data_IF_327139339529
#
_entry.id   IF_327139339529
#
_cell.length_a   1.000
_cell.length_b   1.000
_cell.length_c   1.000
_cell.angle_alpha   90.00
_cell.angle_beta   90.00
_cell.angle_gamma   90.00
#
_symmetry.space_group_name_H-M   'P 1'
#
loop_
_entity.id
_entity.type
_entity.pdbx_description
1 polymer ?
#
# COMPACT_ATOMS: atom_id res chain seq x y z
N UNK A 1 -20.50 -8.91 -11.00
CA UNK A 1 -19.66 -9.21 -11.65
C UNK A 1 -18.65 -8.02 -11.47
N UNK A 2 -16.86 -7.91 -11.28
CA UNK A 2 -16.26 -7.01 -10.98
C UNK A 2 -16.47 -6.02 -11.87
N UNK A 3 -16.13 -4.77 -12.19
CA UNK A 3 -15.84 -4.23 -13.35
C UNK A 3 -14.84 -3.89 -14.17
N UNK A 4 -13.81 -4.42 -13.79
CA UNK A 4 -12.44 -4.94 -14.26
C UNK A 4 -11.28 -5.44 -13.37
N UNK A 5 -10.39 -5.27 -13.90
CA UNK A 5 -9.01 -5.83 -12.98
C UNK A 5 -7.78 -4.45 -12.60
N UNK A 6 -7.54 -3.59 -11.40
CA UNK A 6 -6.88 -2.96 -10.88
C UNK A 6 -5.20 -3.54 -10.23
N UNK A 7 -4.39 -2.72 -10.89
CA UNK A 7 -3.12 -2.61 -10.08
C UNK A 7 -3.11 -1.58 -9.07
N UNK A 8 -2.97 -1.19 -7.80
CA UNK A 8 -2.14 0.24 -7.26
C UNK A 8 -0.82 -0.61 -6.38
N UNK A 9 -0.31 0.59 -6.10
CA UNK A 9 0.96 0.27 -5.22
C UNK A 9 1.24 1.45 -4.54
N UNK A 10 2.18 1.19 -3.35
CA UNK A 10 2.89 2.09 -3.08
C UNK A 10 4.79 2.05 -2.77
N UNK A 11 5.37 2.43 -2.65
CA UNK A 11 6.82 2.03 -2.56
C UNK A 11 6.83 1.98 -0.61
N UNK A 12 7.28 1.55 -0.16
CA UNK A 12 7.70 0.47 1.52
C UNK A 12 8.19 1.94 1.76
N UNK A 13 7.71 2.99 2.71
CA UNK A 13 8.29 4.31 3.23
C UNK A 13 8.13 4.13 4.64
N UNK A 14 7.35 3.28 5.58
CA UNK A 14 7.16 3.06 6.62
C UNK A 14 5.92 3.73 6.92
N UNK A 15 5.44 4.05 7.83
CA UNK A 15 4.47 4.49 8.43
C UNK A 15 3.41 5.49 7.62
N UNK A 16 2.53 5.63 7.34
CA UNK A 16 1.79 6.69 6.45
C UNK A 16 1.32 7.68 6.81
N UNK A 17 1.59 9.10 6.25
CA UNK A 17 0.66 9.91 6.77
C UNK A 17 -0.71 10.44 6.49
N UNK A 18 -1.20 11.36 6.98
CA UNK A 18 -2.87 11.58 6.78
C UNK A 18 -2.35 12.39 5.33
N UNK A 19 -1.67 12.74 4.19
CA UNK A 19 -2.03 12.64 2.74
C UNK A 19 -1.76 11.61 2.38
N UNK A 20 -1.62 10.22 2.89
CA UNK A 20 -2.02 9.38 1.83
C UNK A 20 -3.72 8.65 2.09
N UNK A 21 -4.32 9.31 3.05
CA UNK A 21 -5.18 8.93 3.46
C UNK A 21 -6.37 8.95 2.60
N UNK A 22 -6.43 9.52 1.61
CA UNK A 22 -7.44 9.83 0.43
C UNK A 22 -7.31 9.00 -0.40
N UNK A 23 -6.24 8.70 -0.75
CA UNK A 23 -5.77 7.31 -1.73
C UNK A 23 -5.89 5.99 -1.12
N UNK A 24 -6.29 5.25 0.08
CA UNK A 24 -6.26 4.37 0.62
C UNK A 24 -7.98 4.45 1.09
N UNK A 25 -8.42 5.60 1.15
CA UNK A 25 -9.98 5.24 1.37
C UNK A 25 -10.41 5.30 -0.69
N UNK A 26 -9.99 5.92 -1.10
CA UNK A 26 -10.01 5.32 -2.60
C UNK A 26 -10.12 3.71 -3.00
N UNK A 27 -8.71 3.40 -2.54
CA UNK A 27 -8.63 1.85 -2.59
C UNK A 27 -9.55 1.04 -1.65
N UNK A 28 -10.21 1.73 -0.99
CA UNK A 28 -11.32 0.50 -0.10
C UNK A 28 -12.65 0.84 -0.95
N UNK A 29 -12.92 2.02 -1.53
CA UNK A 29 -13.87 1.40 -2.29
C UNK A 29 -13.97 1.20 -3.37
N UNK A 30 -12.57 1.29 -4.43
CA UNK A 30 -11.91 0.27 -5.51
C UNK A 30 -12.50 -1.26 -5.24
N UNK A 31 -11.97 -1.64 -3.93
CA UNK A 31 -12.11 -3.50 -3.78
C UNK A 31 -13.45 -3.30 -3.54
N UNK A 32 -14.31 -3.21 -3.47
CA UNK A 32 -15.91 -3.51 -3.38
C UNK A 32 -16.05 -4.02 -5.01
N UNK A 33 -15.89 -2.72 -5.76
CA UNK A 33 -16.35 -2.86 -7.12
C UNK A 33 -15.23 -3.59 -8.50
N UNK A 34 -13.80 -3.43 -8.16
CA UNK A 34 -12.94 -4.29 -8.80
C UNK A 34 -12.17 -5.02 -8.15
N UNK A 35 -11.63 -6.46 -9.12
CA UNK A 35 -10.72 -7.58 -8.61
C UNK A 35 -9.16 -6.35 -8.63
N UNK A 36 -8.79 -6.07 -6.96
CA UNK A 36 -8.38 -5.20 -6.72
C UNK A 36 -6.18 -5.96 -6.33
N UNK A 37 -5.48 -5.68 -6.74
CA UNK A 37 -4.44 -6.14 -6.50
C UNK A 37 -3.76 -4.28 -6.00
N UNK A 38 -2.95 -4.65 -4.61
CA UNK A 38 -1.90 -3.97 -4.01
C UNK A 38 -1.20 -4.23 -3.43
N UNK A 39 -0.08 -3.94 -4.02
CA UNK A 39 1.21 -4.25 -3.99
C UNK A 39 2.36 -3.08 -3.45
N UNK A 40 2.98 -3.72 -2.09
CA UNK A 40 3.78 -3.34 -1.75
C UNK A 40 5.42 -3.02 -2.41
N UNK A 41 5.31 -1.99 -3.39
CA UNK A 41 6.31 -1.84 -4.60
C UNK A 41 8.23 -1.77 -4.19
N UNK A 42 8.48 -2.61 -3.16
CA UNK A 42 10.02 -3.05 -2.93
C UNK A 42 10.83 -2.60 -3.48
N UNK A 43 10.84 -3.16 -5.12
CA UNK A 43 12.25 -3.55 -5.99
C UNK A 43 11.79 -1.88 -6.59
N UNK A 44 10.58 -1.19 -6.67
CA UNK A 44 10.97 0.53 -6.74
C UNK A 44 11.16 1.14 -5.62
N UNK A 45 11.43 1.23 -4.62
CA UNK A 45 11.99 1.53 -3.56
C UNK A 45 13.87 1.45 -3.98
N UNK A 46 14.35 0.44 -4.17
CA UNK A 46 15.89 0.23 -5.10
C UNK A 46 16.42 1.14 -5.71
N UNK A 47 15.33 1.88 -6.36
CA UNK A 47 15.68 2.72 -7.85
C UNK A 47 16.09 4.11 -7.24
N UNK A 48 16.20 4.85 -5.90
CA UNK A 48 16.51 5.23 -5.24
C UNK A 48 16.97 5.30 -3.85
N UNK A 49 17.16 4.14 -3.57
CA UNK A 49 17.57 3.69 -2.02
C UNK A 49 18.13 2.52 -1.62
N UNK A 50 18.90 1.80 -3.09
CA UNK A 50 19.30 0.85 -3.03
C UNK A 50 20.20 -0.06 -1.65
N UNK A 51 21.19 1.59 -1.32
CA UNK A 51 22.12 1.76 -0.23
C UNK A 51 21.42 1.95 1.21
N UNK A 52 20.04 1.93 1.17
CA UNK A 52 19.07 2.20 2.39
C UNK A 52 18.26 0.99 2.46
N UNK A 53 18.38 -0.47 2.75
CA UNK A 53 17.63 -1.03 2.89
C UNK A 53 17.66 -2.27 3.91
N UNK A 54 18.39 -1.72 5.03
CA UNK A 54 18.56 -2.39 6.62
C UNK A 54 17.16 -2.10 7.02
N UNK A 55 15.76 -1.57 6.93
CA UNK A 55 14.77 -0.85 7.51
C UNK A 55 13.45 -1.43 6.91
N UNK A 56 14.04 -2.09 5.63
CA UNK A 56 12.33 -2.48 4.26
C UNK A 56 12.09 -3.15 5.24
N UNK A 57 12.12 -4.45 5.52
CA UNK A 57 11.00 -5.43 6.25
C UNK A 57 10.05 -4.41 7.33
N UNK A 58 10.84 -3.84 8.17
CA UNK A 58 9.75 -3.03 9.34
C UNK A 58 9.14 -1.83 8.29
N UNK A 59 9.51 -1.19 7.22
CA UNK A 59 9.01 -0.43 6.38
C UNK A 59 7.79 -0.64 5.47
N UNK A 60 7.86 -1.89 5.03
CA UNK A 60 6.65 -2.74 4.79
C UNK A 60 5.53 -3.17 5.69
N UNK A 61 5.95 -3.62 6.74
CA UNK A 61 5.03 -4.56 7.88
C UNK A 61 4.19 -3.12 8.58
N UNK A 62 4.92 -1.84 8.49
CA UNK A 62 4.16 -0.67 9.14
C UNK A 62 3.19 -0.19 8.59
N UNK A 63 3.52 0.09 6.79
CA UNK A 63 2.76 0.19 5.74
C UNK A 63 1.52 -0.69 5.50
N UNK A 64 1.92 -2.07 5.62
CA UNK A 64 0.70 -2.82 5.41
C UNK A 64 -0.03 -2.69 6.64
N UNK A 65 -0.17 -2.54 8.05
CA UNK A 65 -0.76 -2.05 8.90
C UNK A 65 -1.54 -0.87 8.63
N UNK A 66 -1.24 0.26 8.65
CA UNK A 66 -1.68 1.37 7.77
C UNK A 66 -2.95 1.15 6.44
N UNK A 67 -2.43 0.42 5.78
CA UNK A 67 -3.46 -0.26 4.77
C UNK A 67 -4.65 -0.78 5.62
N UNK A 68 -4.48 -1.73 6.32
CA UNK A 68 -5.75 -2.86 6.71
C UNK A 68 -6.36 -1.85 8.02
N UNK A 69 -5.97 -0.78 8.59
CA UNK A 69 -6.39 -0.43 9.54
C UNK A 69 -7.24 1.16 8.98
N UNK A 70 -6.59 1.37 7.59
CA UNK A 70 -7.57 2.17 6.36
C UNK A 70 -9.21 1.61 6.29
N UNK A 71 -9.03 0.17 6.26
CA UNK A 71 -9.68 -0.49 5.63
C UNK A 71 -9.68 -1.88 4.47
N UNK A 72 -8.73 -1.37 3.99
CA UNK A 72 -8.20 -2.72 2.63
C UNK A 72 -8.61 -4.25 3.45
N UNK A 73 -9.22 -4.53 2.65
CA UNK A 73 -9.33 -6.09 2.91
C UNK A 73 -8.62 -6.85 2.29
N UNK A 74 -7.97 -7.93 3.28
CA UNK A 74 -7.22 -9.09 2.57
C UNK A 74 -7.70 -9.95 1.99
N UNK A 75 -8.70 -10.18 2.16
CA UNK A 75 -10.14 -11.30 1.95
C UNK A 75 -10.66 -11.22 0.66
N UNK A 76 -10.76 -9.46 0.34
CA UNK A 76 -11.16 -9.03 -1.27
C UNK A 76 -10.44 -8.68 -1.90
N UNK A 77 -9.12 -8.11 -1.84
CA UNK A 77 -8.13 -8.02 -2.47
C UNK A 77 -7.18 -8.76 -1.80
N UNK A 78 -6.11 -8.80 -3.30
CA UNK A 78 -4.66 -9.44 -3.02
C UNK A 78 -3.77 -8.12 -2.40
N UNK A 79 -2.98 -8.30 -1.34
CA UNK A 79 -2.08 -7.39 -0.78
C UNK A 79 -1.11 -8.32 -0.65
N UNK A 80 0.32 -7.79 -1.44
CA UNK A 80 1.83 -8.61 -1.40
C UNK A 80 2.68 -8.07 -1.34
N UNK A 81 3.82 -7.85 -1.68
CA UNK A 81 5.43 -7.56 -1.75
C UNK A 81 5.89 -7.83 -3.10
N UNK A 82 5.77 -6.96 -3.83
CA UNK A 82 5.93 -7.00 -5.01
C UNK A 82 7.20 -8.09 -5.87
N UNK A 83 8.78 -7.65 -4.72
CA UNK A 83 10.09 -8.94 -4.83
C UNK A 83 9.39 -10.20 -4.83
N UNK A 84 8.60 -10.46 -3.91
CA UNK A 84 8.00 -11.74 -3.51
C UNK A 84 7.07 -12.88 -4.59
N UNK A 85 7.09 -11.77 -5.48
CA UNK A 85 6.15 -12.38 -7.10
C UNK A 85 7.43 -12.19 -8.19
N UNK A 86 8.27 -12.85 -8.28
CA UNK A 86 9.67 -12.90 -9.03
C UNK A 86 9.61 -12.72 -11.09
N UNK A 87 8.10 -13.27 -10.79
CA UNK A 87 7.79 -12.63 -12.41
C UNK A 87 7.52 -11.28 -12.92
N UNK A 88 7.50 -10.78 -11.70
CA UNK A 88 7.26 -9.01 -12.23
C UNK A 88 8.69 -8.95 -12.96
N UNK A 89 10.02 -9.39 -12.06
CA UNK A 89 11.65 -9.14 -12.60
C UNK A 89 11.40 -9.76 -13.87
N UNK A 90 11.04 -10.86 -14.35
CA UNK A 90 10.96 -11.90 -15.38
C UNK A 90 10.44 -10.86 -16.75
N UNK A 91 9.18 -10.30 -16.52
CA UNK A 91 8.29 -9.77 -17.31
C UNK A 91 9.20 -8.32 -17.82
N UNK A 92 9.64 -7.59 -16.88
CA UNK A 92 9.97 -6.53 -16.90
C UNK A 92 11.55 -7.00 -17.63
N UNK A 93 12.42 -7.97 -17.40
CA UNK A 93 13.39 -8.18 -18.41
C UNK A 93 12.92 -8.58 -19.74
N UNK A 94 11.99 -8.82 -20.12
CA UNK A 94 11.16 -9.34 -21.63
C UNK A 94 10.65 -7.75 -22.40
N UNK A 95 10.50 -7.05 -21.26
CA UNK A 95 10.28 -6.00 -22.32
C UNK A 95 11.26 -5.15 -22.48
N UNK A 96 12.76 -5.08 -21.62
CA UNK A 96 13.43 -4.15 -21.58
C UNK A 96 13.79 -4.59 -22.84
N UNK A 97 14.06 -5.54 -23.44
CA UNK A 97 14.64 -6.32 -24.73
C UNK A 97 14.48 -4.90 -25.89
N UNK A 98 13.01 -4.83 -25.56
CA UNK A 98 12.88 -3.90 -27.05
C UNK A 98 12.15 -2.68 -26.69
N UNK A 99 12.47 -1.86 -25.52
CA UNK A 99 11.85 -0.72 -25.72
C UNK A 99 13.13 0.21 -25.80
N UNK A 100 13.21 1.02 -26.70
CA UNK A 100 14.24 2.48 -26.84
C UNK A 100 14.35 2.94 -25.81
N UNK A 101 15.69 3.44 -25.66
CA UNK A 101 16.28 4.17 -24.09
C UNK A 101 15.64 5.60 -24.37
N UNK A 102 15.42 6.40 -25.89
CA UNK A 102 15.25 8.12 -26.10
C UNK A 102 13.52 7.82 -25.51
N UNK A 103 12.43 6.27 -25.70
CA UNK A 103 11.13 6.64 -24.72
C UNK A 103 11.35 7.31 -23.26
N UNK A 104 12.35 6.13 -22.39
CA UNK A 104 12.94 6.74 -20.93
C UNK A 104 13.18 7.74 -20.73
N UNK A 105 14.03 8.70 -21.07
CA UNK A 105 14.98 9.65 -21.23
C UNK A 105 14.29 11.00 -21.42
N UNK A 106 12.83 10.26 -22.42
CA UNK A 106 12.24 11.84 -22.82
C UNK A 106 10.51 11.84 -21.51
N UNK A 107 10.24 10.83 -20.76
CA UNK A 107 9.59 10.88 -19.80
C UNK A 107 9.77 12.14 -18.67
N UNK A 108 8.36 13.38 -18.20
CA UNK A 108 9.22 14.49 -17.41
C UNK A 108 9.74 14.08 -16.34
N UNK A 109 9.03 13.72 -15.86
CA UNK A 109 9.26 13.00 -14.32
C UNK A 109 10.94 12.68 -14.04
N UNK A 110 11.56 11.88 -15.14
CA UNK A 110 12.67 11.18 -15.08
C UNK A 110 13.54 12.23 -15.06
N UNK A 111 14.06 13.51 -15.48
CA UNK A 111 14.72 14.86 -15.59
C UNK A 111 14.74 15.67 -14.49
N UNK A 112 13.19 15.72 -13.90
CA UNK A 112 13.09 16.58 -12.79
C UNK A 112 13.31 15.62 -11.16
N UNK A 113 13.13 14.69 -10.84
CA UNK A 113 13.64 13.80 -9.93
C UNK A 113 15.42 13.66 -9.83
N UNK A 114 16.05 13.48 -11.29
CA UNK A 114 17.35 13.05 -11.29
C UNK A 114 18.17 14.44 -10.55
N UNK A 115 17.29 15.87 -11.12
CA UNK A 115 17.91 17.27 -10.53
C UNK A 115 17.84 17.36 -8.76
N UNK A 116 16.39 16.65 -8.58
CA UNK A 116 15.94 16.76 -7.27
C UNK A 116 16.94 16.08 -6.52
N UNK A 117 17.50 14.96 -6.78
CA UNK A 117 18.03 14.07 -5.65
C UNK A 117 19.45 14.28 -5.82
N UNK A 118 19.92 15.03 -7.13
CA UNK A 118 21.50 15.47 -7.26
C UNK A 118 21.65 15.97 -6.07
N UNK A 119 20.44 17.58 -6.33
CA UNK A 119 20.54 18.42 -5.41
C UNK A 119 20.27 17.74 -3.99
N UNK A 120 19.86 16.81 -3.30
CA UNK A 120 20.08 16.10 -2.21
C UNK A 120 21.93 14.95 -1.82
N UNK A 121 22.63 15.05 -2.54
CA UNK A 121 23.90 14.66 -2.89
C UNK A 121 23.85 13.11 -3.33
N UNK A 122 22.21 12.52 -3.85
CA UNK A 122 22.55 11.28 -4.35
C UNK A 122 22.24 11.34 -5.84
N UNK A 123 23.37 10.18 -6.04
CA UNK A 123 22.95 9.64 -7.46
C UNK A 123 22.30 8.77 -8.20
N UNK A 124 21.51 9.36 -8.87
CA UNK A 124 20.27 7.68 -9.09
C UNK A 124 20.28 7.97 -10.53
N UNK A 125 21.45 8.28 -11.34
CA UNK A 125 21.77 8.12 -12.68
C UNK A 125 21.83 6.71 -13.18
N UNK A 126 21.38 6.09 -12.87
CA UNK A 126 20.91 4.45 -12.84
C UNK A 126 20.44 4.00 -13.98
N UNK A 127 20.64 2.56 -14.81
CA UNK A 127 19.74 1.87 -15.55
C UNK A 127 18.55 1.48 -14.22
N UNK A 128 19.08 1.46 -13.17
CA UNK A 128 17.34 0.76 -12.52
C UNK A 128 16.32 1.93 -12.65
N UNK A 129 16.75 3.00 -11.94
CA UNK A 129 16.15 4.61 -12.21
C UNK A 129 15.71 4.61 -13.40
N UNK A 130 16.37 4.88 -14.56
CA UNK A 130 15.94 4.97 -15.50
C UNK A 130 14.88 3.94 -16.34
N UNK A 131 15.08 2.40 -16.16
CA UNK A 131 13.51 1.30 -16.49
C UNK A 131 13.34 1.39 -15.14
N UNK A 132 12.91 1.96 -14.70
CA UNK A 132 11.55 1.86 -13.28
C UNK A 132 10.77 2.06 -14.23
N UNK A 133 9.97 3.25 -15.13
CA UNK A 133 8.60 2.52 -15.60
C UNK A 133 8.33 1.60 -16.72
N UNK A 134 9.49 1.09 -17.17
CA UNK A 134 9.24 -0.66 -17.73
C UNK A 134 8.81 -1.50 -16.94
N UNK A 135 9.76 -1.30 -15.61
CA UNK A 135 9.48 -2.16 -14.17
C UNK A 135 7.51 -1.74 -14.29
N UNK A 136 7.26 -0.49 -13.74
CA UNK A 136 6.44 -0.31 -13.81
C UNK A 136 5.05 -1.11 -14.70
N UNK A 137 5.40 -0.58 -15.89
CA UNK A 137 4.60 -1.52 -16.70
C UNK A 137 4.11 -2.70 -16.53
N UNK A 138 5.34 -3.76 -16.02
CA UNK A 138 5.50 -5.08 -16.23
C UNK A 138 4.63 -5.57 -15.02
N UNK A 139 4.49 -4.64 -14.18
CA UNK A 139 3.60 -4.93 -12.47
C UNK A 139 2.42 -4.46 -13.39
N UNK A 140 1.48 -3.24 -13.59
CA UNK A 140 0.23 -3.63 -14.32
C UNK A 140 0.02 -4.46 -14.82
N UNK A 141 0.82 -4.57 -16.27
CA UNK A 141 0.36 -5.88 -17.46
C UNK A 141 0.50 -7.38 -16.71
N UNK A 142 1.26 -7.88 -15.83
CA UNK A 142 1.55 -8.85 -15.07
C UNK A 142 0.11 -9.67 -14.64
N UNK A 143 -1.05 -8.34 -14.32
CA UNK A 143 -2.49 -9.24 -13.70
C UNK A 143 -3.64 -8.36 -14.76
N UNK A 144 -3.21 -8.46 -16.33
CA UNK A 144 -3.90 -7.59 -17.30
C UNK A 144 -5.20 -6.45 -16.39
N UNK A 145 -4.51 -5.62 -16.00
CA UNK A 145 -4.53 -4.45 -15.49
C UNK A 145 -5.46 -3.66 -16.64
N UNK A 146 -6.46 -3.82 -16.48
CA UNK A 146 -7.59 -2.88 -17.53
C UNK A 146 -7.53 -1.04 -17.01
N UNK A 147 -7.30 -1.33 -15.68
CA UNK A 147 -7.88 0.35 -15.02
C UNK A 147 -7.01 0.44 -14.23
N UNK A 148 -6.11 1.54 -13.94
CA UNK A 148 -5.30 1.95 -13.16
C UNK A 148 -5.34 3.40 -12.23
N UNK A 149 -5.78 3.35 -11.12
CA UNK A 149 -6.06 4.71 -10.41
C UNK A 149 -5.11 5.28 -10.51
N UNK A 150 -4.97 6.90 -10.87
CA UNK A 150 -3.21 7.51 -10.80
C UNK A 150 -3.96 8.63 -10.62
N UNK A 151 -2.88 9.50 -10.08
CA UNK A 151 -2.88 10.83 -10.58
C UNK A 151 -2.46 11.47 -11.86
N UNK A 152 -2.47 12.94 -11.86
CA UNK A 152 -1.83 13.31 -13.32
C UNK A 152 -0.83 13.81 -13.36
N UNK A 153 -0.05 13.31 -12.37
CA UNK A 153 1.61 13.27 -12.53
C UNK A 153 1.93 12.21 -13.10
N UNK A 154 1.02 10.84 -12.89
CA UNK A 154 1.56 9.37 -13.45
C UNK A 154 0.80 9.18 -14.57
N UNK A 155 0.19 9.95 -15.33
CA UNK A 155 -0.19 9.32 -16.83
C UNK A 155 0.69 9.37 -17.43
N UNK A 156 2.13 10.21 -17.81
CA UNK A 156 2.78 9.79 -18.42
C UNK A 156 3.47 7.56 -18.74
N UNK A 157 3.63 7.39 -16.99
CA UNK A 157 4.15 6.41 -17.20
C UNK A 157 2.89 5.57 -17.66
N UNK A 158 1.85 6.24 -17.38
CA UNK A 158 0.50 5.06 -17.51
C UNK A 158 0.59 4.85 -18.92
N UNK A 159 0.93 6.40 -19.95
CA UNK A 159 1.23 6.04 -21.18
C UNK A 159 2.05 5.35 -22.22
N UNK A 160 3.36 5.24 -21.19
CA UNK A 160 3.65 4.58 -21.64
C UNK A 160 4.20 2.84 -21.55
N UNK A 161 2.75 2.36 -20.32
CA UNK A 161 2.52 1.43 -20.11
C UNK A 161 1.53 0.85 -21.59
N UNK A 162 0.65 1.72 -21.95
CA UNK A 162 -0.05 1.67 -23.13
C UNK A 162 1.12 1.21 -24.42
N UNK A 163 2.22 2.51 -24.83
CA UNK A 163 3.01 2.03 -25.21
C UNK A 163 3.67 0.95 -25.77
N UNK A 164 3.61 0.17 -24.45
CA UNK A 164 4.57 -0.77 -24.00
C UNK A 164 3.74 -2.31 -24.39
N UNK A 165 2.25 -2.19 -23.92
CA UNK A 165 1.31 -3.00 -24.59
C UNK A 165 1.77 -2.91 -25.99
N UNK A 166 1.10 -2.26 -26.64
CA UNK A 166 0.35 -2.19 -27.89
C UNK A 166 2.39 -2.76 -28.85
N UNK A 167 3.23 -2.37 -28.19
CA UNK A 167 4.32 -3.21 -28.81
C UNK A 167 4.26 -4.51 -28.46
N UNK A 168 3.93 -4.55 -27.73
CA UNK A 168 4.57 -6.11 -27.44
C UNK A 168 3.69 -7.08 -28.60
N UNK A 169 2.16 -6.38 -28.51
CA UNK A 169 1.15 -6.79 -29.32
C UNK A 169 1.32 -7.21 -30.89
N UNK A 170 1.93 -5.83 -31.17
CA UNK A 170 2.27 -5.91 -32.68
C UNK A 170 3.40 -6.71 -32.86
N UNK A 171 4.88 -6.93 -31.87
CA UNK A 171 5.91 -7.55 -32.61
C UNK A 171 5.34 -8.93 -32.48
N UNK A 172 4.87 -9.55 -31.42
CA UNK A 172 4.43 -10.89 -31.18
C UNK A 172 3.05 -11.30 -32.35
N UNK A 173 2.71 -10.66 -32.64
CA UNK A 173 1.50 -11.01 -33.10
C UNK A 173 0.23 -11.56 -32.38
N UNK A 174 0.03 -10.76 -31.14
CA UNK A 174 -0.65 -11.82 -29.68
C UNK A 174 -1.61 -10.25 -29.25
N UNK A 175 -2.98 -10.74 -29.19
CA UNK A 175 -3.93 -9.44 -28.18
C UNK A 175 -3.71 -10.06 -26.74
N UNK A 176 -2.58 -9.89 -26.24
CA UNK A 176 -2.37 -10.78 -24.97
C UNK A 176 -2.68 -9.58 -23.70
N UNK A 177 -1.89 -8.31 -24.18
CA UNK A 177 -1.70 -7.23 -23.09
C UNK A 177 -2.66 -6.12 -23.16
N UNK A 178 -3.87 -5.84 -22.49
CA UNK A 178 -4.65 -4.90 -22.38
C UNK A 178 -4.00 -3.66 -22.22
N UNK A 179 -4.91 -2.27 -22.94
CA UNK A 179 -4.43 -1.05 -22.70
C UNK A 179 -4.85 -0.39 -21.64
N UNK A 180 -4.20 -0.48 -20.21
CA UNK A 180 -4.79 0.38 -18.69
C UNK A 180 -5.52 1.84 -19.02
N UNK A 181 -6.81 1.57 -18.76
CA UNK A 181 -7.56 3.30 -18.50
C UNK A 181 -7.15 3.78 -17.62
N UNK A 182 -6.74 4.91 -17.39
CA UNK A 182 -6.53 6.42 -16.31
C UNK A 182 -7.95 6.22 -15.41
N UNK A 183 -8.16 5.75 -14.22
CA UNK A 183 -9.06 6.29 -12.94
C UNK A 183 -8.26 7.23 -12.26
N UNK A 184 -8.66 8.70 -12.60
CA UNK A 184 -8.07 10.15 -12.04
C UNK A 184 -9.13 10.38 -11.03
N UNK A 185 -8.26 10.19 -10.04
CA UNK A 185 -8.71 10.36 -8.86
C UNK A 185 -8.54 12.06 -8.23
N UNK A 186 -9.26 12.69 -8.08
CA UNK A 186 -9.05 14.31 -7.86
C UNK A 186 -8.52 13.90 -5.84
N UNK A 187 -7.69 14.14 -6.11
CA UNK A 187 -7.14 13.65 -4.27
C UNK A 187 -6.15 15.56 -3.87
N UNK A 188 -7.19 15.71 -3.11
CA UNK A 188 -6.81 17.35 -2.24
C UNK A 188 -5.02 16.91 -2.16
N UNK A 189 -4.06 17.26 -2.74
CA UNK A 189 -2.42 17.79 -1.98
C UNK A 189 -2.82 18.37 -0.37
N UNK A 190 -2.69 17.55 0.42
CA UNK A 190 -2.37 17.64 1.72
C UNK A 190 -1.16 18.39 2.04
N UNK A 191 -0.71 19.38 2.30
CA UNK A 191 0.42 20.25 2.69
C UNK A 191 0.71 19.68 4.54
N UNK A 192 1.99 19.87 4.42
CA UNK A 192 2.72 19.51 5.54
C UNK A 192 2.46 20.90 6.73
N UNK A 193 2.64 20.70 8.09
CA UNK A 193 2.08 21.58 9.08
C UNK A 193 2.91 22.91 8.95
N UNK A 194 3.84 23.08 8.45
CA UNK A 194 4.68 24.00 7.67
C UNK A 194 4.15 24.50 6.25
N UNK A 195 3.36 23.90 5.57
CA UNK A 195 2.93 24.50 4.17
C UNK A 195 3.73 24.03 3.06
N UNK A 196 4.83 23.21 3.42
CA UNK A 196 5.70 22.57 2.02
C UNK A 196 4.49 21.17 1.87
N UNK A 197 5.39 20.43 1.17
CA UNK A 197 5.00 19.00 0.97
C UNK A 197 5.58 18.34 1.85
N UNK A 198 3.44 17.55 2.70
CA UNK A 198 4.40 16.97 3.33
C UNK A 198 5.24 15.48 3.63
N UNK A 199 5.83 15.60 4.25
CA UNK A 199 6.69 14.57 4.25
C UNK A 199 7.55 14.52 5.55
N UNK A 200 8.03 13.47 6.35
CA UNK A 200 8.81 12.35 7.17
C UNK A 200 10.24 13.04 7.50
N UNK A 201 10.78 13.39 6.48
CA UNK A 201 11.83 13.87 6.72
C UNK A 201 12.60 15.63 6.50
N UNK A 202 11.09 16.31 6.40
CA UNK A 202 10.91 17.32 7.31
C UNK A 202 10.20 17.72 8.29
N UNK A 203 10.07 16.36 8.68
CA UNK A 203 9.12 16.40 10.22
C UNK A 203 7.88 17.13 10.02
N UNK A 204 7.21 17.20 8.97
CA UNK A 204 6.03 18.14 8.82
C UNK A 204 5.11 17.51 8.49
N UNK A 205 4.97 16.01 9.05
CA UNK A 205 4.27 15.30 9.01
C UNK A 205 2.78 14.92 10.34
N UNK A 206 1.73 14.25 9.68
CA UNK A 206 1.22 13.69 10.38
C UNK A 206 0.25 12.45 10.48
N UNK A 207 1.23 11.32 10.75
CA UNK A 207 1.23 10.08 10.75
C UNK A 207 -0.23 9.62 11.13
N UNK A 208 -0.76 8.87 10.08
CA UNK A 208 -2.08 8.00 10.19
C UNK A 208 -2.30 7.61 11.82
N UNK A 209 -1.35 7.05 12.22
CA UNK A 209 -1.34 6.12 13.23
C UNK A 209 -0.56 7.00 14.72
N UNK A 210 -0.85 8.51 14.21
CA UNK A 210 -0.23 9.42 15.55
C UNK A 210 -1.07 9.32 16.70
N UNK A 211 -0.47 9.19 17.92
CA UNK A 211 -1.38 9.08 19.19
C UNK A 211 -2.20 10.84 19.38
N UNK A 212 -3.14 10.92 19.80
CA UNK A 212 -3.97 12.18 20.39
C UNK A 212 -3.71 13.27 20.42
N UNK A 213 -2.10 13.51 21.50
CA UNK A 213 -1.56 14.12 21.82
C UNK A 213 -0.81 14.35 20.87
N UNK A 214 0.35 13.91 19.36
CA UNK A 214 0.47 14.18 18.99
C UNK A 214 -0.36 14.72 17.72
N UNK A 215 -1.05 14.26 17.46
CA UNK A 215 -2.18 14.70 16.57
C UNK A 215 -2.44 16.65 17.01
N UNK A 216 -2.24 16.53 18.42
CA UNK A 216 -2.90 17.78 18.58
C UNK A 216 -1.48 18.68 18.69
N UNK A 217 -1.09 18.33 19.02
CA UNK A 217 0.72 19.22 18.88
C UNK A 217 1.16 19.55 17.32
N UNK A 218 1.26 18.56 16.59
CA UNK A 218 1.14 19.06 15.18
C UNK A 218 0.18 20.22 14.76
N UNK A 219 -1.01 19.62 15.09
CA UNK A 219 -2.38 20.83 14.65
C UNK A 219 -1.75 22.06 15.11
N UNK A 220 -1.61 22.02 16.04
CA UNK A 220 -1.18 23.25 16.92
C UNK A 220 -0.17 23.88 16.66
N UNK A 221 1.26 23.36 15.99
CA UNK A 221 2.20 23.77 15.66
C UNK A 221 2.26 24.33 13.87
N UNK A 222 1.15 24.37 13.70
CA UNK A 222 0.36 24.83 12.25
C UNK A 222 1.09 26.15 11.73
N UNK A 223 0.90 26.60 10.42
CA UNK A 223 1.92 27.95 10.34
C UNK A 223 0.22 28.43 10.10
N UNK A 224 0.15 29.37 10.37
CA UNK A 224 -1.20 30.28 9.78
C UNK A 224 -0.64 31.32 9.23
N UNK A 225 -1.67 32.50 9.05
CA UNK A 225 -1.29 33.83 8.41
C UNK A 225 -0.21 34.81 9.62
N UNK A 226 0.86 34.62 9.16
CA UNK A 226 2.23 35.46 9.30
C UNK A 226 1.72 37.22 9.87
N UNK A 227 0.76 37.55 8.64
CA UNK A 227 0.31 39.03 9.05
C UNK A 227 -0.42 38.64 10.02
N UNK A 228 -1.01 37.99 10.59
CA UNK A 228 -1.81 38.09 12.47
C UNK A 228 -1.80 38.13 13.31
N UNK A 229 -0.86 38.66 14.16
CA UNK A 229 0.03 38.86 15.31
C UNK A 229 -1.16 38.93 16.11
N UNK A 230 -1.84 39.75 16.30
CA UNK A 230 -3.10 39.76 17.15
C UNK A 230 -4.41 39.09 17.09
N UNK A 231 -5.05 38.43 18.36
CA UNK A 231 -6.31 38.25 18.07
C UNK A 231 -7.24 38.73 16.79
N UNK A 232 -7.13 40.30 17.30
CA UNK A 232 -8.02 41.27 17.16
C UNK A 232 -7.59 41.83 15.38
N UNK A 233 -6.78 41.06 14.78
CA UNK A 233 -5.91 41.47 13.48
C UNK A 233 -6.87 40.54 12.67
N UNK A 234 -7.53 40.92 11.85
CA UNK A 234 -8.34 40.24 10.60
C UNK A 234 -7.00 39.35 9.98
N UNK A 235 -7.52 38.11 9.76
CA UNK A 235 -7.01 37.36 9.22
C UNK A 235 -7.21 36.64 8.09
N UNK A 236 -6.25 36.26 6.96
CA UNK A 236 -6.34 35.82 5.66
C UNK A 236 -6.20 34.65 5.49
N UNK A 237 -7.28 33.63 5.15
CA UNK A 237 -7.63 31.83 5.15
C UNK A 237 -6.62 31.82 4.20
N UNK A 238 -6.41 32.74 3.33
CA UNK A 238 -5.63 31.84 1.79
C UNK A 238 -4.38 31.36 2.32
N UNK A 239 -3.82 32.11 2.56
CA UNK A 239 -2.78 31.62 2.95
C UNK A 239 -1.99 31.05 4.74
N UNK A 240 -3.38 30.63 5.01
CA UNK A 240 -3.06 30.32 6.27
C UNK A 240 -3.46 28.60 6.13
N UNK A 241 -2.86 27.84 6.71
CA UNK A 241 -2.34 26.12 6.54
C UNK A 241 -3.67 25.24 7.17
N UNK A 242 -4.21 25.77 8.13
CA UNK A 242 -4.88 25.50 9.22
C UNK A 242 -5.98 25.66 8.36
N UNK A 243 -6.68 26.49 7.66
CA UNK A 243 -7.77 26.91 6.83
C UNK A 243 -7.41 25.98 5.68
N UNK A 244 -6.67 25.50 4.92
CA UNK A 244 -6.47 24.48 4.12
C UNK A 244 -6.54 23.07 4.42
N UNK A 245 -6.27 23.05 6.02
CA UNK A 245 -6.89 21.61 6.31
C UNK A 245 -8.62 21.68 6.38
N UNK A 246 -9.09 22.33 6.57
CA UNK A 246 -10.51 23.15 7.02
C UNK A 246 -11.11 22.80 5.38
N UNK A 247 -10.22 23.00 4.35
CA UNK A 247 -10.53 22.77 2.90
C UNK A 247 -10.87 21.60 2.75
N UNK A 248 -10.19 20.63 3.32
CA UNK A 248 -10.32 18.95 2.85
C UNK A 248 -10.82 18.34 3.94
N UNK A 249 -11.04 18.77 5.13
CA UNK A 249 -11.89 18.15 5.97
C UNK A 249 -13.58 18.72 6.78
N UNK A 250 -13.45 19.89 6.44
CA UNK A 250 -14.57 20.88 6.73
C UNK A 250 -15.33 21.89 5.84
N UNK A 251 -15.63 20.84 4.89
CA UNK A 251 -16.38 21.36 3.89
C UNK A 251 -17.97 22.11 4.32
N UNK A 252 -18.51 21.84 4.91
CA UNK A 252 -19.60 21.86 5.65
C UNK A 252 -19.68 23.49 6.18
N UNK A 253 -18.77 23.76 6.79
CA UNK A 253 -18.45 24.84 7.85
C UNK A 253 -17.35 26.05 7.29
N UNK A 254 -17.00 25.21 6.29
CA UNK A 254 -16.05 26.22 5.68
C UNK A 254 -16.20 27.75 5.62
N UNK A 255 -17.41 27.99 4.85
CA UNK A 255 -17.85 29.54 4.19
C UNK A 255 -18.13 30.23 5.71
N UNK A 256 -18.57 29.36 7.21
CA UNK A 256 -18.42 29.96 8.49
C UNK A 256 -16.99 30.55 8.63
N UNK A 257 -15.90 29.42 9.10
CA UNK A 257 -14.88 29.85 9.50
C UNK A 257 -13.62 30.61 8.55
N UNK A 258 -14.08 30.69 7.35
CA UNK A 258 -13.63 31.80 6.83
C UNK A 258 -14.17 33.24 6.58
N UNK A 259 -15.46 33.32 6.98
CA UNK A 259 -15.96 34.46 7.55
C UNK A 259 -15.46 35.42 8.54
N UNK A 260 -15.82 34.32 9.57
CA UNK A 260 -15.38 35.23 10.80
C UNK A 260 -13.64 34.77 11.39
N UNK A 261 -12.66 34.04 10.21
CA UNK A 261 -11.42 34.70 10.38
C UNK A 261 -11.19 35.96 9.66
N UNK A 262 -12.21 36.39 8.32
CA UNK A 262 -11.63 37.42 7.83
C UNK A 262 -12.13 38.88 8.73
N UNK A 263 -13.22 38.59 9.43
CA UNK A 263 -14.25 39.29 10.37
C UNK A 263 -13.31 39.63 11.45
N UNK A 264 -12.23 39.18 11.85
CA UNK A 264 -11.68 38.57 13.60
C UNK A 264 -12.73 38.24 14.68
N UNK A 265 -13.38 38.18 14.58
CA UNK A 265 -14.29 37.12 15.30
C UNK A 265 -14.07 35.90 16.04
N UNK A 266 -12.96 35.10 15.21
CA UNK A 266 -12.53 33.93 16.01
C UNK A 266 -11.05 33.99 15.49
N UNK A 267 -10.49 33.35 17.03
CA UNK A 267 -9.16 33.65 17.12
C UNK A 267 -8.44 32.09 16.64
N UNK A 268 -7.13 32.01 15.66
CA UNK A 268 -6.53 31.13 15.57
C UNK A 268 -6.38 29.81 16.26
N UNK A 269 -6.06 29.88 17.68
CA UNK A 269 -5.88 28.88 18.34
C UNK A 269 -7.15 28.04 18.69
N UNK A 270 -8.52 28.94 18.54
CA UNK A 270 -10.14 28.19 18.12
C UNK A 270 -9.91 27.48 17.40
N UNK A 271 -9.57 27.92 15.96
CA UNK A 271 -9.72 27.66 14.62
C UNK A 271 -9.08 25.88 14.91
N UNK A 272 -7.52 26.22 15.14
CA UNK A 272 -6.78 24.71 15.33
C UNK A 272 -7.27 23.64 16.31
N UNK A 273 -8.25 24.45 17.30
CA UNK A 273 -8.86 23.25 18.46
C UNK A 273 -9.75 22.15 17.31
N UNK A 274 -10.44 22.99 17.01
CA UNK A 274 -11.54 22.54 15.75
C UNK A 274 -11.21 21.73 14.52
N UNK A 275 -10.30 22.63 14.15
CA UNK A 275 -9.25 21.25 13.39
C UNK A 275 -8.92 19.57 13.77
N UNK A 276 -8.20 20.07 15.16
CA UNK A 276 -7.68 18.82 15.85
C UNK A 276 -8.82 18.06 15.80
N UNK A 277 -9.61 18.32 16.64
CA UNK A 277 -11.24 17.84 16.65
C UNK A 277 -11.76 16.34 15.77
N UNK A 278 -11.87 17.53 14.36
CA UNK A 278 -12.03 17.02 13.12
C UNK A 278 -10.79 15.50 12.76
N UNK A 279 -9.68 16.49 12.47
CA UNK A 279 -8.38 15.29 12.56
C UNK A 279 -8.63 13.90 13.47
N UNK A 280 -9.22 14.14 14.37
CA UNK A 280 -9.14 13.25 15.63
C UNK A 280 -10.17 12.30 15.70
N UNK A 281 -11.73 13.09 15.03
CA UNK A 281 -12.53 12.01 14.50
C UNK A 281 -12.11 11.33 13.76
N UNK A 282 -11.37 11.81 12.71
CA UNK A 282 -10.88 10.49 11.44
C UNK A 282 -10.05 9.59 11.68
N UNK A 283 -9.00 10.44 12.78
CA UNK A 283 -7.70 9.39 12.79
C UNK A 283 -7.83 8.14 14.20
N UNK A 284 -8.72 8.54 15.09
CA UNK A 284 -9.35 7.53 16.01
C UNK A 284 -9.71 5.48 15.67
N UNK A 285 -10.71 5.98 15.11
CA UNK A 285 -11.17 4.54 14.03
C UNK A 285 -10.28 4.06 13.45
N UNK A 286 -9.18 4.21 12.82
CA UNK A 286 -8.06 3.99 12.16
C UNK A 286 -7.32 3.32 13.64
N UNK A 287 -6.54 4.07 14.15
CA UNK A 287 -5.92 3.69 15.45
C UNK A 287 -6.20 2.45 15.78
N UNK A 288 -7.89 2.70 16.28
CA UNK A 288 -8.17 1.69 17.31
C UNK A 288 -8.35 0.54 16.31
N UNK A 289 -8.76 0.05 15.06
CA UNK A 289 -8.19 -0.69 14.08
C UNK A 289 -6.83 -1.46 14.25
N UNK A 290 -6.01 -0.71 13.73
CA UNK A 290 -4.69 -0.58 14.02
C UNK A 290 -4.56 -1.59 14.82
N UNK A 291 -4.54 -1.29 16.30
CA UNK A 291 -4.50 -1.49 17.59
C UNK A 291 -4.48 -3.30 17.82
N UNK A 292 -5.78 -3.39 17.06
CA UNK A 292 -6.04 -5.18 16.81
C UNK A 292 -5.35 -5.45 15.52
N UNK A 293 -4.75 -5.22 14.94
CA UNK A 293 -3.94 -5.69 13.88
C UNK A 293 -2.46 -6.21 14.54
N UNK A 294 -1.91 -5.06 15.26
CA UNK A 294 -1.03 -4.84 16.19
C UNK A 294 -0.52 -6.19 17.21
N UNK A 295 -1.91 -6.19 17.78
CA UNK A 295 -2.10 -7.16 18.99
C UNK A 295 -1.55 -8.71 18.59
N UNK A 296 -1.90 -8.94 17.15
CA UNK A 296 -1.40 -10.10 16.27
C UNK A 296 -1.76 -11.42 17.30
N UNK A 297 -2.88 -11.40 16.85
CA UNK A 297 -3.29 -12.70 17.78
C UNK A 297 -4.20 -14.05 16.88
N UNK A 298 -3.84 -15.24 17.35
CA UNK A 298 -4.45 -16.58 16.82
C UNK A 298 -5.63 -16.66 16.49
N UNK A 299 -6.63 -15.93 17.14
CA UNK A 299 -8.09 -15.84 16.74
C UNK A 299 -7.78 -14.90 15.21
N UNK A 300 -7.48 -13.59 15.38
CA UNK A 300 -7.43 -12.46 14.36
C UNK A 300 -7.13 -13.35 12.97
N UNK A 301 -5.68 -14.23 12.88
CA UNK A 301 -4.90 -15.39 11.76
C UNK A 301 -5.81 -15.98 11.44
N UNK A 302 -6.82 -17.27 12.86
CA UNK A 302 -7.86 -17.65 11.93
C UNK A 302 -9.19 -17.04 11.39
N UNK A 303 -9.48 -16.04 12.21
CA UNK A 303 -11.00 -15.51 11.09
C UNK A 303 -10.65 -15.43 9.80
N UNK A 304 -9.16 -14.92 9.60
CA UNK A 304 -9.15 -14.56 8.28
C UNK A 304 -8.72 -15.72 7.20
N UNK A 305 -7.99 -16.90 7.95
CA UNK A 305 -8.32 -17.92 6.93
C UNK A 305 -9.76 -18.46 7.00
N UNK A 306 -10.05 -18.62 7.82
CA UNK A 306 -11.89 -19.29 7.54
C UNK A 306 -12.61 -18.48 6.72
N UNK A 307 -12.32 -17.02 6.37
CA UNK A 307 -13.34 -16.12 5.50
C UNK A 307 -12.30 -15.98 4.37
N UNK A 308 -11.50 -16.59 3.95
CA UNK A 308 -11.10 -16.57 2.91
C UNK A 308 -11.23 -18.34 1.83
N UNK A 309 -11.34 -19.55 2.75
CA UNK A 309 -12.22 -20.54 2.58
C UNK A 309 -13.35 -20.47 1.77
N UNK A 310 -14.50 -19.62 2.85
CA UNK A 310 -15.80 -19.52 2.81
C UNK A 310 -16.04 -18.80 1.13
N UNK A 311 -14.76 -17.67 0.80
CA UNK A 311 -15.24 -17.35 -0.80
C UNK A 311 -14.75 -18.28 -1.74
N UNK A 312 -13.71 -18.75 -1.24
CA UNK A 312 -13.02 -20.13 -2.45
C UNK A 312 -13.95 -21.15 -2.59
N UNK A 313 -15.57 -21.24 -2.30
CA UNK A 313 -16.20 -21.91 -2.16
C UNK A 313 -15.89 -23.78 -2.45
N UNK A 314 -14.33 -24.07 -1.62
CA UNK A 314 -13.73 -25.13 -2.33
C UNK A 314 -13.78 -26.33 -1.13
N UNK A 315 -14.52 -27.77 -1.88
CA UNK A 315 -14.46 -28.52 -0.70
C UNK A 315 -13.07 -28.89 -0.55
N UNK A 316 -12.80 -28.77 0.72
CA UNK A 316 -11.15 -29.49 0.95
C UNK A 316 -11.16 -30.91 1.25
N UNK A 317 -10.36 -31.89 0.67
CA UNK A 317 -10.08 -33.11 0.54
C UNK A 317 -10.17 -33.83 2.08
N UNK A 318 -10.04 -32.90 2.48
CA UNK A 318 -9.23 -33.16 3.95
C UNK A 318 -10.65 -33.36 4.99
N UNK A 319 -11.33 -34.47 4.27
CA UNK A 319 -12.51 -35.27 5.32
C UNK A 319 -12.61 -36.35 6.08
N UNK A 320 -11.16 -36.91 5.88
CA UNK A 320 -11.09 -38.27 7.07
C UNK A 320 -10.55 -37.85 8.18
N UNK A 321 -10.40 -38.72 9.00
CA UNK A 321 -10.08 -38.98 10.51
C UNK A 321 -8.96 -37.78 11.07
N UNK A 322 -9.28 -36.99 11.40
CA UNK A 322 -7.85 -35.76 11.86
C UNK A 322 -7.46 -36.35 13.24
N UNK A 323 -6.02 -37.06 13.01
CA UNK A 323 -5.38 -37.27 13.73
C UNK A 323 -4.04 -35.63 14.16
N UNK A 324 -3.46 -35.35 15.88
CA UNK A 324 -2.94 -34.89 15.78
C UNK A 324 -1.16 -35.01 15.25
N UNK A 325 -0.96 -36.10 15.20
CA UNK A 325 0.54 -36.54 14.48
C UNK A 325 1.12 -35.66 13.45
N UNK A 326 0.43 -35.12 12.16
CA UNK A 326 1.11 -34.18 11.19
C UNK A 326 0.89 -32.67 11.92
N UNK A 327 0.41 -32.19 12.93
CA UNK A 327 0.63 -31.43 13.18
C UNK A 327 1.57 -31.23 14.37
N UNK A 328 1.93 -32.23 15.15
CA UNK A 328 2.88 -31.95 16.15
C UNK A 328 4.03 -32.44 15.51
N UNK A 329 3.82 -33.07 14.33
CA UNK A 329 5.45 -33.35 13.38
C UNK A 329 5.98 -31.72 12.83
N UNK A 330 5.03 -31.21 12.80
CA UNK A 330 5.04 -29.97 11.77
C UNK A 330 5.84 -28.92 12.46
N UNK A 331 4.66 -29.09 14.14
CA UNK A 331 5.39 -27.79 14.94
C UNK A 331 6.64 -27.85 15.38
N UNK A 332 7.11 -29.69 15.87
CA UNK A 332 8.78 -29.87 16.12
C UNK A 332 9.63 -29.27 15.28
N UNK A 333 9.49 -29.55 13.78
CA UNK A 333 10.08 -28.56 13.05
C UNK A 333 10.66 -27.51 12.76
N UNK A 334 9.15 -26.91 13.17
CA UNK A 334 9.43 -25.52 13.53
C UNK A 334 9.56 -24.84 14.71
N UNK A 335 9.90 -25.82 15.53
CA UNK A 335 10.41 -25.61 17.31
C UNK A 335 11.81 -26.02 17.05
N UNK A 336 12.60 -26.84 16.36
CA UNK A 336 14.04 -27.26 16.36
C UNK A 336 14.56 -25.59 15.49
N UNK A 337 14.00 -24.84 14.82
CA UNK A 337 14.20 -23.63 13.97
C UNK A 337 14.07 -22.39 14.80
N UNK A 338 12.43 -22.30 15.85
CA UNK A 338 12.11 -21.23 16.03
C UNK A 338 13.19 -20.75 17.15
N UNK A 339 13.47 -19.45 17.29
CA UNK A 339 13.95 -18.14 18.90
C UNK A 339 12.83 -18.40 19.74
N UNK A 340 13.36 -17.76 20.71
CA UNK A 340 12.42 -17.67 22.06
C UNK A 340 11.20 -17.26 21.79
N UNK A 341 11.00 -16.06 21.54
CA UNK A 341 9.41 -15.16 21.38
C UNK A 341 8.45 -16.42 20.19
N UNK A 342 9.44 -17.09 19.39
CA UNK A 342 8.53 -18.19 18.27
C UNK A 342 7.99 -19.12 19.25
N UNK A 343 9.14 -19.34 20.55
CA UNK A 343 9.15 -20.94 20.84
C UNK A 343 7.44 -20.43 22.36
N UNK A 344 7.27 -19.27 22.62
CA UNK A 344 6.63 -18.46 23.47
C UNK A 344 5.12 -19.14 22.66
N UNK A 345 5.57 -18.07 21.54
CA UNK A 345 4.02 -18.39 21.32
C UNK A 345 3.06 -19.55 20.48
N UNK A 346 4.01 -20.38 20.19
CA UNK A 346 3.98 -22.19 20.14
C UNK A 346 3.31 -22.87 21.18
N UNK A 347 3.60 -22.28 22.48
CA UNK A 347 3.39 -23.22 23.60
C UNK A 347 2.10 -22.33 24.18
N UNK A 348 1.80 -20.81 23.90
CA UNK A 348 0.69 -20.70 24.38
C UNK A 348 -0.09 -20.50 23.35
N UNK A 349 -0.12 -21.06 21.93
CA UNK A 349 -1.18 -21.11 20.75
C UNK A 349 -1.24 -22.39 20.32
N UNK A 350 -0.22 -23.16 20.00
CA UNK A 350 0.21 -24.47 19.76
C UNK A 350 -1.52 -25.49 20.40
N UNK A 351 -1.84 -25.51 21.04
CA UNK A 351 -3.19 -26.41 21.96
C UNK A 351 -4.02 -25.89 21.20
N UNK A 352 -4.42 -24.38 20.66
CA UNK A 352 -5.55 -24.00 19.96
C UNK A 352 -5.30 -24.82 18.86
N UNK A 353 -4.46 -24.22 18.26
CA UNK A 353 -4.09 -24.63 16.80
C UNK A 353 -4.43 -25.96 16.62
N UNK A 354 -4.28 -27.21 17.39
CA UNK A 354 -4.51 -28.87 17.23
C UNK A 354 -5.75 -29.09 17.24
N UNK A 355 -6.88 -28.32 18.09
CA UNK A 355 -8.05 -28.23 18.74
C UNK A 355 -8.79 -27.82 17.43
N UNK A 356 -8.37 -26.36 16.45
CA UNK A 356 -9.16 -26.14 15.64
C UNK A 356 -8.52 -26.36 14.39
N UNK A 357 -7.54 -27.53 14.00
CA UNK A 357 -7.36 -28.38 13.27
C UNK A 357 -7.97 -30.08 13.40
N UNK A 358 -8.24 -30.17 14.14
CA UNK A 358 -9.07 -31.67 15.00
C UNK A 358 -10.76 -31.74 15.09
N UNK A 359 -10.90 -30.34 14.83
CA UNK A 359 -12.71 -30.21 14.87
C UNK A 359 -12.63 -29.81 13.11
N UNK A 360 -11.94 -29.76 12.14
CA UNK A 360 -12.10 -29.25 10.55
C UNK A 360 -12.24 -28.00 10.34
N UNK A 361 -12.18 -26.94 11.57
CA UNK A 361 -12.28 -25.32 11.18
C UNK A 361 -10.66 -24.94 10.32
N UNK A 362 -10.07 -25.67 10.19
CA UNK A 362 -8.78 -25.27 9.82
C UNK A 362 -7.83 -26.59 9.58
N UNK A 363 -6.98 -26.38 7.99
CA UNK A 363 -6.54 -27.40 7.52
C UNK A 363 -4.86 -27.68 7.54
N UNK A 364 -4.56 -28.57 7.47
CA UNK A 364 -2.95 -29.25 7.22
C UNK A 364 -2.11 -27.66 6.61
N UNK A 365 -2.73 -27.44 5.60
CA UNK A 365 -1.77 -26.21 4.91
C UNK A 365 -2.18 -25.10 5.49
N UNK A 366 -3.74 -24.81 6.23
CA UNK A 366 -3.73 -23.36 7.03
C UNK A 366 -2.26 -23.70 8.49
N UNK A 367 -2.53 -24.89 8.51
CA UNK A 367 -0.92 -25.09 10.13
C UNK A 367 0.40 -24.46 9.36
N UNK A 368 0.53 -25.20 8.30
CA UNK A 368 1.83 -24.32 7.16
C UNK A 368 2.14 -23.17 7.45
N UNK A 369 0.87 -22.37 6.91
CA UNK A 369 1.01 -21.04 6.53
C UNK A 369 0.97 -19.94 8.05
N UNK A 370 0.13 -20.59 9.28
CA UNK A 370 0.70 -19.77 10.21
C UNK A 370 2.18 -20.13 10.68
N UNK A 371 2.31 -21.49 10.77
CA UNK A 371 3.99 -21.75 10.84
C UNK A 371 5.08 -20.87 10.21
N UNK A 372 4.87 -20.88 8.56
CA UNK A 372 5.31 -20.19 7.84
C UNK A 372 5.65 -18.30 7.79
N UNK A 373 4.43 -18.38 8.23
CA UNK A 373 4.35 -16.82 8.43
C UNK A 373 4.32 -16.54 9.46
N UNK A 374 5.22 -17.13 11.24
CA UNK A 374 5.56 -17.34 12.37
C UNK A 374 4.42 -16.87 13.08
N UNK A 375 3.36 -16.98 12.78
CA UNK A 375 1.90 -16.51 14.04
C UNK A 375 2.32 -14.74 13.91
N UNK A 376 3.08 -14.77 12.16
CA UNK A 376 2.25 -12.93 12.09
C UNK A 376 1.43 -12.39 10.78
N UNK A 377 0.22 -12.04 11.55
CA UNK A 377 -0.96 -11.59 10.51
C UNK A 377 -0.24 -10.73 9.66
N UNK A 378 0.09 -10.04 9.75
CA UNK A 378 0.76 -9.22 8.39
C UNK A 378 1.89 -10.15 7.27
N UNK A 379 2.81 -11.08 7.97
CA UNK A 379 2.81 -11.75 7.45
C UNK A 379 1.93 -13.02 6.78
N UNK A 380 1.02 -13.30 7.03
CA UNK A 380 0.06 -14.68 6.75
C UNK A 380 -0.72 -13.44 5.41
N UNK A 381 -0.80 -12.42 5.93
CA UNK A 381 -1.75 -11.63 4.44
C UNK A 381 -0.85 -11.89 3.37
N UNK A 382 0.50 -10.93 3.68
CA UNK A 382 1.30 -11.17 2.30
C UNK A 382 1.46 -12.42 1.94
N UNK A 383 1.86 -13.17 2.78
CA UNK A 383 1.79 -14.93 1.95
C UNK A 383 0.60 -15.19 1.06
N UNK A 384 -0.83 -15.16 1.61
CA UNK A 384 -1.52 -15.32 1.06
C UNK A 384 -2.07 -14.93 0.13
N UNK A 385 -1.70 -13.56 0.09
CA UNK A 385 -1.27 -12.43 -1.06
C UNK A 385 -0.92 -13.06 -2.28
N UNK A 386 0.17 -12.95 -1.95
CA UNK A 386 1.74 -13.56 -3.21
C UNK A 386 0.68 -14.99 -3.33
N UNK A 387 0.35 -15.82 -2.78
CA UNK A 387 -0.08 -17.04 -3.71
C UNK A 387 -0.94 -16.40 -4.56
N UNK A 388 -1.63 -15.89 -4.18
CA UNK A 388 -2.93 -14.93 -5.05
C UNK A 388 -2.42 -14.96 -6.10
N UNK A 389 -1.68 -13.62 -5.76
CA UNK A 389 -1.31 -12.85 -7.41
C UNK A 389 -0.31 -13.59 -7.86
N UNK A 390 0.68 -14.64 -7.62
CA UNK A 390 1.51 -15.71 -8.02
C UNK A 390 0.97 -16.37 -9.20
N UNK A 391 -0.15 -16.95 -8.84
CA UNK A 391 -0.83 -17.70 -9.61
C UNK A 391 -1.75 -17.12 -11.11
N UNK A 392 -1.63 -15.94 -10.71
CA UNK A 392 -1.95 -15.13 -12.38
C UNK A 392 -0.67 -14.50 -12.60
N UNK A 393 0.29 -13.76 -12.20
CA UNK A 393 1.52 -13.94 -12.44
C UNK A 393 2.31 -15.02 -13.80
N UNK A 394 2.11 -16.38 -12.76
CA UNK A 394 2.56 -17.49 -13.69
C UNK A 394 2.05 -17.37 -15.05
N UNK A 395 0.68 -17.39 -14.65
CA UNK A 395 -0.02 -17.47 -15.70
C UNK A 395 -0.04 -16.79 -17.13
N UNK A 396 0.56 -15.11 -17.15
CA UNK A 396 1.03 -14.47 -17.30
C UNK A 396 2.08 -14.64 -18.49
N UNK A 397 3.07 -15.37 -17.37
CA UNK A 397 4.61 -15.57 -18.10
C UNK A 397 4.47 -16.41 -18.59
N UNK A 398 3.49 -17.96 -18.28
CA UNK A 398 3.27 -18.62 -19.58
C UNK A 398 2.93 -18.31 -21.18
N UNK A 399 1.98 -17.31 -21.07
CA UNK A 399 1.38 -16.45 -22.16
C UNK A 399 2.39 -15.71 -22.74
N UNK A 400 3.51 -15.29 -22.23
CA UNK A 400 4.48 -14.13 -23.11
C UNK A 400 5.20 -15.26 -23.40
N UNK A 401 6.02 -15.98 -22.89
CA UNK A 401 6.79 -16.98 -23.23
C UNK A 401 6.51 -17.85 -24.35
N UNK A 402 5.09 -18.09 -24.36
CA UNK A 402 4.12 -18.78 -25.62
C UNK A 402 4.42 -17.52 -26.58
N UNK A 403 4.10 -17.08 -26.49
CA UNK A 403 3.71 -15.58 -27.32
C UNK A 403 5.64 -14.92 -28.32
N UNK A 404 6.60 -15.20 -27.43
CA UNK A 404 7.89 -15.33 -27.74
C UNK A 404 8.24 -16.63 -28.16
N UNK A 405 7.87 -17.73 -27.93
CA UNK A 405 8.11 -18.93 -28.62
C UNK A 405 9.65 -19.00 -27.63
N UNK A 406 9.37 -18.66 -26.43
CA UNK A 406 10.58 -19.37 -25.67
C UNK A 406 9.66 -20.82 -24.70
N UNK A 407 10.07 -21.70 -25.08
CA UNK A 407 9.46 -22.98 -24.93
C UNK A 407 9.86 -23.65 -24.30
N UNK A 408 10.86 -23.43 -23.57
CA UNK A 408 12.18 -24.45 -22.91
C UNK A 408 12.21 -24.35 -21.51
#
# INVERSE_FOLDING_TARGET
MSKGTILSGMRPTGKLHIGHLSVLENWVKLQQDYRCYFMVADLHSLTTKFDETENLPNDIREMVLDWLSVGIDPVKSAVFVQSSVTQHAELHLYFSMNIPLSWLERCPTYKDQVAQFGRQGKDITTYGFLGYPVLQAADILMYFADTVPVGEDQLPHLELTREIARRFNFLYKTELFPEPQALLGKFPLVPGVDGRKMSKSYGNDIAISASSEDVRKRVNAMVTDPGRVRREDLGNPDVCIVNKYQEIYNNELLAYIQKTCRSAERGCVNCKKELYNLVEQLLAPIRERRAIYENNTYELQRDYLLKLKNKTRTKDPDTNERDEAPVHRKFDRYWKKAGRKEKETLKKTGSQVIADYKSGLITLNDVQSLLDARFDFVSLILQKGKERAGRQAVKTIEQVREAMNLRY
#
